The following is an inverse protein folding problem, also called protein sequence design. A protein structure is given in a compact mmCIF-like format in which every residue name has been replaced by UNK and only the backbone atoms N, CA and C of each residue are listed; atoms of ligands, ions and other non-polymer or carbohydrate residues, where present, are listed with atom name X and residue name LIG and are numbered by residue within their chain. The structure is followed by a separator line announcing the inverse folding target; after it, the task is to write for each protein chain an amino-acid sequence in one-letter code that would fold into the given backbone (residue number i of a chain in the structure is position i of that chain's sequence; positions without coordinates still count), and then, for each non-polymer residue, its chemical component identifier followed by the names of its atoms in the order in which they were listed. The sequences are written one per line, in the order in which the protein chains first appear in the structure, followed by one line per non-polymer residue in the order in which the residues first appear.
data_IF_113051536362
#
_entry.id   IF_113051536362
#
_cell.length_a   1.000
_cell.length_b   1.000
_cell.length_c   1.000
_cell.angle_alpha   90.00
_cell.angle_beta   90.00
_cell.angle_gamma   90.00
#
_symmetry.space_group_name_H-M   'P 1'
#
loop_
_entity.id
_entity.type
_entity.pdbx_description
1 polymer ?
#
# COMPACT_ATOMS: atom_id res chain seq x y z
N UNK A 1 -3.51 -11.50 1.81
CA UNK A 1 -2.39 -11.14 2.44
C UNK A 1 -1.45 -11.29 1.99
N UNK A 2 -0.28 -9.72 1.71
CA UNK A 2 0.80 -9.83 0.77
C UNK A 2 1.97 -10.25 1.72
N UNK A 3 2.81 -11.03 1.20
CA UNK A 3 4.10 -11.25 1.26
C UNK A 3 4.89 -11.06 0.18
N UNK A 4 5.86 -11.13 1.10
CA UNK A 4 7.38 -10.49 0.06
C UNK A 4 8.28 -11.73 0.70
N UNK A 5 8.98 -11.61 -0.23
CA UNK A 5 10.38 -13.23 -0.27
C UNK A 5 11.82 -12.54 -0.78
N UNK A 6 12.59 -12.41 -0.19
CA UNK A 6 14.04 -12.53 -0.74
C UNK A 6 14.14 -13.92 -1.27
N UNK A 7 14.40 -14.26 -2.49
CA UNK A 7 14.69 -15.71 -3.27
C UNK A 7 16.04 -15.36 -3.42
N UNK A 8 16.63 -16.77 -3.62
CA UNK A 8 18.09 -16.73 -4.15
C UNK A 8 17.51 -18.43 -5.37
N UNK A 9 17.80 -17.99 -6.62
CA UNK A 9 17.93 -19.18 -7.55
C UNK A 9 18.93 -19.48 -7.53
N UNK A 10 19.30 -20.68 -7.90
CA UNK A 10 20.33 -21.64 -8.32
C UNK A 10 20.18 -22.01 -9.74
N UNK A 11 20.56 -21.66 -10.81
CA UNK A 11 21.04 -21.75 -12.08
C UNK A 11 22.63 -22.04 -12.91
N UNK A 12 22.79 -22.09 -13.94
CA UNK A 12 24.09 -21.48 -14.25
C UNK A 12 24.85 -20.30 -13.40
N UNK A 13 24.07 -19.61 -12.68
CA UNK A 13 23.89 -18.56 -12.02
C UNK A 13 23.53 -18.14 -10.89
N UNK A 14 23.89 -17.30 -10.05
CA UNK A 14 23.24 -17.10 -8.45
C UNK A 14 22.22 -15.72 -9.30
N UNK A 15 21.05 -16.06 -8.87
CA UNK A 15 19.87 -14.53 -9.04
C UNK A 15 19.24 -14.48 -7.52
N UNK A 16 19.49 -13.44 -7.13
CA UNK A 16 18.59 -12.57 -6.03
C UNK A 16 17.42 -12.12 -6.33
N UNK A 17 16.22 -12.00 -6.06
CA UNK A 17 15.42 -11.02 -5.76
C UNK A 17 14.16 -11.09 -5.11
N UNK A 18 13.32 -9.86 -4.95
CA UNK A 18 12.45 -9.62 -3.96
C UNK A 18 11.28 -10.02 -4.98
N UNK A 19 10.09 -11.00 -4.30
CA UNK A 19 9.12 -11.39 -4.95
C UNK A 19 7.91 -11.56 -3.91
N UNK A 20 6.77 -10.34 -4.19
CA UNK A 20 5.50 -9.92 -3.53
C UNK A 20 4.47 -11.24 -3.72
N UNK A 21 3.79 -11.81 -2.92
CA UNK A 21 2.77 -12.93 -3.46
C UNK A 21 1.46 -12.53 -2.02
N UNK A 22 0.10 -12.51 -3.72
CA UNK A 22 -0.78 -12.46 -2.44
C UNK A 22 -1.24 -14.18 -1.87
N UNK A 23 -1.70 -14.61 -0.99
CA UNK A 23 -1.89 -15.97 -0.09
C UNK A 23 -2.83 -15.58 0.65
N UNK A 24 -3.42 -16.13 1.01
CA UNK A 24 -4.57 -16.64 2.41
C UNK A 24 -3.94 -17.24 3.51
N UNK A 25 -2.38 -17.70 3.33
CA UNK A 25 -1.46 -17.80 4.18
C UNK A 25 0.12 -18.21 4.13
N UNK A 26 0.67 -18.27 5.01
CA UNK A 26 2.23 -18.32 4.52
C UNK A 26 2.56 -19.55 4.13
N UNK A 27 2.07 -20.30 4.39
CA UNK A 27 2.49 -21.61 3.94
C UNK A 27 1.88 -21.90 2.20
N UNK A 28 0.85 -21.24 2.07
CA UNK A 28 0.26 -20.79 0.25
C UNK A 28 1.47 -20.11 -0.40
N UNK A 29 1.64 -18.70 0.25
CA UNK A 29 2.88 -17.98 -0.34
C UNK A 29 3.89 -18.66 -0.56
N UNK A 30 4.17 -19.38 0.56
CA UNK A 30 5.72 -20.42 -0.22
C UNK A 30 5.69 -21.13 -1.08
N UNK A 31 4.47 -21.86 -1.30
CA UNK A 31 3.89 -22.90 -2.07
C UNK A 31 3.57 -21.87 -3.82
N UNK A 32 3.27 -21.00 -3.67
CA UNK A 32 3.30 -20.31 -4.89
C UNK A 32 4.68 -19.58 -5.06
N UNK A 33 5.31 -19.37 -4.31
CA UNK A 33 6.73 -18.88 -4.83
C UNK A 33 7.60 -20.20 -5.42
N UNK A 34 7.63 -21.20 -4.51
CA UNK A 34 8.14 -22.58 -4.91
C UNK A 34 7.92 -23.04 -6.35
N UNK A 35 6.24 -22.96 -6.38
CA UNK A 35 5.82 -22.94 -8.13
C UNK A 35 6.25 -22.49 -8.66
N UNK A 36 6.48 -21.17 -8.75
CA UNK A 36 6.34 -19.81 -9.66
C UNK A 36 5.29 -19.27 -9.99
N UNK A 37 4.28 -19.29 -9.13
CA UNK A 37 3.03 -18.91 -9.28
C UNK A 37 2.85 -17.76 -8.62
N UNK A 38 3.61 -16.05 -9.38
CA UNK A 38 3.82 -15.14 -8.69
C UNK A 38 3.98 -14.03 -10.17
N UNK A 39 3.39 -12.99 -9.33
CA UNK A 39 4.22 -12.00 -10.42
C UNK A 39 5.43 -11.09 -10.50
N UNK A 40 6.15 -11.19 -10.85
CA UNK A 40 7.77 -10.37 -11.07
C UNK A 40 7.97 -8.68 -11.43
N UNK A 41 7.72 -8.28 -10.12
CA UNK A 41 8.15 -7.07 -10.23
C UNK A 41 9.52 -6.60 -9.77
N UNK A 42 10.43 -6.49 -11.04
CA UNK A 42 11.76 -6.23 -10.98
C UNK A 42 12.72 -6.18 -12.67
N UNK A 43 13.46 -5.92 -12.74
CA UNK A 43 14.21 -5.81 -13.78
C UNK A 43 15.28 -6.72 -14.47
N UNK A 44 14.76 -8.31 -14.06
CA UNK A 44 15.39 -9.24 -14.58
C UNK A 44 14.57 -9.98 -15.37
N UNK A 45 15.11 -9.86 -16.45
CA UNK A 45 14.53 -10.32 -17.88
C UNK A 45 15.00 -11.91 -17.38
N UNK A 46 14.34 -13.06 -17.18
CA UNK A 46 14.56 -14.14 -16.93
C UNK A 46 14.69 -14.15 -18.54
N UNK A 47 15.39 -15.08 -19.25
CA UNK A 47 15.91 -15.52 -20.32
C UNK A 47 15.37 -17.26 -20.28
N UNK A 48 13.71 -17.67 -20.00
CA UNK A 48 13.66 -18.97 -19.88
C UNK A 48 14.19 -19.58 -20.88
N UNK A 49 15.25 -20.46 -21.88
CA UNK A 49 15.51 -21.00 -21.99
C UNK A 49 16.06 -22.57 -22.02
N UNK A 50 15.95 -23.09 -20.99
CA UNK A 50 16.76 -23.92 -19.98
C UNK A 50 16.13 -24.62 -19.23
N UNK A 51 15.47 -26.11 -19.68
CA UNK A 51 14.96 -27.22 -18.85
C UNK A 51 15.92 -27.68 -17.92
N UNK A 52 16.63 -27.13 -17.40
CA UNK A 52 17.58 -27.37 -16.33
C UNK A 52 16.72 -26.59 -15.03
N UNK A 53 15.94 -27.94 -13.94
CA UNK A 53 15.59 -27.92 -12.82
C UNK A 53 16.29 -26.59 -11.81
N UNK A 54 15.69 -25.42 -12.01
CA UNK A 54 16.43 -24.57 -10.54
C UNK A 54 15.93 -25.35 -9.55
N UNK A 55 17.03 -25.44 -8.52
CA UNK A 55 16.90 -25.22 -7.54
C UNK A 55 16.49 -24.04 -6.79
N UNK A 56 15.56 -24.18 -6.48
CA UNK A 56 15.17 -22.30 -5.67
C UNK A 56 15.01 -22.56 -3.77
N UNK A 57 16.09 -21.91 -3.20
CA UNK A 57 15.91 -21.40 -1.73
C UNK A 57 14.89 -20.54 -1.23
N UNK A 58 14.30 -20.65 -0.68
CA UNK A 58 13.88 -18.75 -0.09
C UNK A 58 14.59 -18.62 1.14
N UNK A 59 15.39 -17.69 0.80
CA UNK A 59 16.66 -17.22 2.10
C UNK A 59 16.38 -16.40 3.05
N UNK A 60 15.32 -15.75 3.48
CA UNK A 60 14.95 -15.12 3.85
C UNK A 60 13.16 -14.66 3.75
N UNK A 61 12.38 -14.69 5.04
CA UNK A 61 11.28 -14.05 4.89
C UNK A 61 10.61 -12.59 5.53
N UNK A 62 10.47 -12.09 5.04
CA UNK A 62 9.91 -10.51 5.61
C UNK A 62 8.27 -10.66 5.88
N UNK A 63 8.01 -10.38 7.03
CA UNK A 63 6.45 -9.91 6.98
C UNK A 63 5.73 -9.34 6.10
N UNK A 64 5.00 -9.07 5.76
CA UNK A 64 3.82 -7.70 5.01
C UNK A 64 4.81 -6.65 5.68
N UNK A 65 5.53 -5.50 5.07
CA UNK A 65 5.88 -4.17 6.00
C UNK A 65 4.55 -3.90 5.90
N UNK A 66 5.18 -3.01 7.33
CA UNK A 66 3.84 -2.62 7.76
C UNK A 66 3.73 -0.91 7.33
N UNK A 67 2.72 0.18 7.23
CA UNK A 67 2.22 1.40 6.81
C UNK A 67 3.31 2.48 7.58
N UNK A 68 3.73 1.97 9.15
CA UNK A 68 4.64 2.76 9.63
C UNK A 68 6.34 2.19 9.61
N UNK A 69 6.71 1.24 9.07
CA UNK A 69 8.04 0.91 8.15
C UNK A 69 7.83 2.09 6.89
N UNK A 70 7.10 2.10 6.09
CA UNK A 70 7.81 2.55 4.74
C UNK A 70 7.56 4.30 4.82
N UNK A 71 8.92 4.33 3.63
CA UNK A 71 9.53 6.41 3.93
C UNK A 71 7.82 7.30 3.38
N UNK A 72 8.16 8.18 3.83
CA UNK A 72 6.90 8.92 2.79
C UNK A 72 6.72 9.21 1.66
N UNK A 73 7.39 8.91 0.73
CA UNK A 73 7.33 8.51 -1.09
C UNK A 73 6.90 7.53 -1.02
N UNK A 74 7.03 6.04 0.01
CA UNK A 74 6.79 5.05 -0.15
C UNK A 74 5.14 5.32 0.19
N UNK A 75 4.94 5.78 1.42
CA UNK A 75 3.35 6.06 1.93
C UNK A 75 2.43 6.52 0.75
N UNK A 76 3.39 7.92 0.35
CA UNK A 76 2.49 8.71 -1.22
C UNK A 76 2.04 8.33 -2.15
N UNK A 77 2.89 7.11 -2.76
CA UNK A 77 2.78 6.10 -3.90
C UNK A 77 1.71 4.86 -3.31
N UNK A 78 2.00 4.21 -2.50
CA UNK A 78 0.75 3.41 -1.92
C UNK A 78 -0.76 4.06 -2.28
N UNK A 79 -0.47 5.47 -1.63
CA UNK A 79 -2.10 6.38 -1.45
C UNK A 79 -2.51 6.33 -3.02
N UNK A 80 -1.43 6.87 -3.48
CA UNK A 80 -1.85 7.46 -5.54
C UNK A 80 -2.13 6.07 -5.90
N UNK A 81 -1.71 4.94 -5.57
CA UNK A 81 -1.61 3.42 -6.54
C UNK A 81 -3.31 2.80 -6.22
N UNK A 82 -3.62 3.47 -4.87
CA UNK A 82 -5.08 2.65 -4.44
C UNK A 82 -6.55 3.57 -4.66
N UNK A 83 -5.74 4.57 -5.22
CA UNK A 83 -6.50 5.20 -5.79
C UNK A 83 -6.63 5.25 -7.01
N UNK A 84 -5.73 5.23 -8.22
CA UNK A 84 -6.02 5.13 -8.87
C UNK A 84 -6.26 3.34 -9.65
N UNK A 85 -6.09 2.61 -8.66
CA UNK A 85 -6.95 1.24 -9.19
C UNK A 85 -8.46 0.74 -8.17
N UNK A 86 -8.46 1.12 -7.54
CA UNK A 86 -9.95 1.58 -6.51
C UNK A 86 -10.61 2.42 -6.78
N UNK A 87 -10.45 3.64 -7.26
CA UNK A 87 -10.66 5.14 -7.60
C UNK A 87 -11.25 5.63 -6.08
N UNK A 88 -11.65 6.91 -6.28
CA UNK A 88 -11.44 7.74 -5.09
C UNK A 88 -12.47 7.54 -4.18
N UNK A 89 -11.98 7.57 -2.86
CA UNK A 89 -12.98 7.32 -1.79
C UNK A 89 -13.28 8.39 -0.37
N UNK A 90 -14.24 8.83 0.25
CA UNK A 90 -14.40 9.30 1.67
C UNK A 90 -14.43 8.58 2.70
N UNK A 91 -13.57 9.21 3.76
CA UNK A 91 -13.94 8.55 5.08
C UNK A 91 -15.23 7.93 5.69
N UNK A 92 -16.24 8.66 4.93
CA UNK A 92 -17.49 7.77 5.00
C UNK A 92 -17.96 6.13 4.60
N UNK A 93 -17.16 6.71 3.61
CA UNK A 93 -17.46 5.12 3.15
C UNK A 93 -16.56 4.19 3.74
N UNK A 94 -15.58 4.30 4.24
CA UNK A 94 -15.11 3.42 5.00
C UNK A 94 -15.14 2.77 6.37
N UNK A 95 -15.82 3.97 6.86
CA UNK A 95 -16.77 4.20 8.09
C UNK A 95 -15.13 4.38 8.77
N UNK A 96 -14.37 5.17 8.56
CA UNK A 96 -13.44 5.98 9.51
C UNK A 96 -13.89 6.34 10.92
N UNK A 97 -13.22 5.60 12.07
CA UNK A 97 -13.64 6.40 13.44
C UNK A 97 -13.38 7.87 13.34
N UNK A 98 -12.68 8.11 12.66
CA UNK A 98 -11.94 9.60 12.54
C UNK A 98 -11.23 10.13 11.18
N UNK A 99 -11.42 11.47 10.49
CA UNK A 99 -11.15 11.97 9.88
C UNK A 99 -9.43 12.56 9.93
N UNK A 100 -8.65 12.22 8.80
CA UNK A 100 -7.34 12.46 9.52
C UNK A 100 -7.29 14.47 9.25
N UNK A 101 -6.52 14.75 10.73
CA UNK A 101 -6.29 15.94 10.98
C UNK A 101 -5.17 16.71 10.41
N UNK A 102 -5.19 17.62 9.53
CA UNK A 102 -4.34 18.46 8.84
C UNK A 102 -3.37 19.18 10.08
N UNK A 103 -4.40 20.25 10.74
CA UNK A 103 -4.18 21.28 11.93
C UNK A 103 -5.62 21.87 12.31
N UNK A 104 -5.39 22.10 13.83
CA UNK A 104 -6.44 22.96 14.82
C UNK A 104 -6.04 24.10 15.15
N UNK A 105 -6.75 25.33 14.92
CA UNK A 105 -6.14 26.52 15.34
C UNK A 105 -7.52 27.21 15.92
N UNK A 106 -7.75 26.87 17.17
CA UNK A 106 -8.82 28.49 17.83
C UNK A 106 -10.30 27.06 17.55
N UNK A 107 -11.16 27.89 17.31
CA UNK A 107 -12.07 27.00 16.79
C UNK A 107 -12.14 26.37 14.90
N UNK A 108 -10.97 26.61 14.47
CA UNK A 108 -10.81 26.05 13.33
C UNK A 108 -10.17 24.67 13.32
N UNK A 109 -11.04 23.29 12.73
CA UNK A 109 -10.64 22.20 12.49
C UNK A 109 -10.27 21.71 11.39
N UNK A 110 -9.12 21.34 10.79
CA UNK A 110 -9.09 20.99 9.16
C UNK A 110 -8.57 19.44 9.17
N UNK A 111 -10.07 19.08 8.44
CA UNK A 111 -9.73 17.58 8.24
C UNK A 111 -10.29 17.13 6.65
N UNK A 112 -8.98 16.14 6.71
CA UNK A 112 -9.15 15.11 5.40
C UNK A 112 -10.76 14.46 5.19
N UNK A 113 -11.01 15.01 4.07
CA UNK A 113 -12.81 13.65 4.11
C UNK A 113 -12.67 12.96 2.76
N UNK A 114 -12.19 13.09 2.10
CA UNK A 114 -12.38 13.01 0.77
C UNK A 114 -10.59 12.76 -0.36
N UNK A 115 -10.43 11.26 -0.40
CA UNK A 115 -9.26 11.27 -1.02
C UNK A 115 -9.45 10.85 -2.52
N UNK A 116 -8.67 12.00 -3.26
CA UNK A 116 -8.75 11.77 -4.58
C UNK A 116 -7.23 11.72 -5.33
N UNK A 117 -6.85 12.31 -6.56
CA UNK A 117 -5.62 13.21 -7.09
C UNK A 117 -4.74 13.84 -5.89
N UNK A 118 -5.40 14.49 -5.23
CA UNK A 118 -5.69 15.27 -4.16
C UNK A 118 -6.42 15.19 -2.87
N UNK A 119 -5.91 15.10 -1.97
CA UNK A 119 -6.77 15.21 -0.69
C UNK A 119 -7.59 16.45 -0.39
N UNK A 120 -8.86 16.41 -0.25
CA UNK A 120 -9.78 17.56 0.29
C UNK A 120 -9.63 17.30 1.51
N UNK A 121 -9.71 18.56 1.90
CA UNK A 121 -9.94 19.71 2.96
C UNK A 121 -10.96 19.83 3.26
N UNK A 122 -11.78 19.29 4.66
CA UNK A 122 -13.08 20.30 4.86
C UNK A 122 -12.59 21.45 5.99
N UNK A 123 -12.71 22.41 5.96
CA UNK A 123 -12.41 23.18 7.47
C UNK A 123 -13.83 23.66 8.00
N UNK A 124 -13.81 22.71 9.31
CA UNK A 124 -14.65 23.32 10.32
C UNK A 124 -14.88 24.35 11.22
N UNK A 125 -15.90 25.23 11.56
CA UNK A 125 -15.96 26.01 12.77
C UNK A 125 -17.15 25.72 13.47
N UNK A 126 -16.91 25.46 15.08
CA UNK A 126 -17.86 24.50 15.54
C UNK A 126 -18.89 23.67 14.66
N UNK A 127 -18.69 22.79 14.01
CA UNK A 127 -18.98 21.26 13.61
C UNK A 127 -19.64 22.20 12.41
N UNK A 128 -19.80 23.15 11.94
CA UNK A 128 -20.17 23.79 10.43
C UNK A 128 -19.02 24.22 9.63
N UNK A 129 -19.11 23.08 8.34
CA UNK A 129 -18.66 23.16 7.25
C UNK A 129 -18.65 24.74 7.11
N UNK A 130 -17.35 25.27 6.73
CA UNK A 130 -16.90 26.85 6.47
C UNK A 130 -15.88 27.16 5.27
N UNK A 131 -15.02 26.18 5.04
CA UNK A 131 -14.27 26.28 3.88
C UNK A 131 -14.02 25.12 3.28
N UNK A 132 -13.55 24.73 2.24
CA UNK A 132 -12.86 23.36 1.39
C UNK A 132 -11.74 23.52 0.50
N UNK A 133 -10.74 22.93 0.80
CA UNK A 133 -9.44 22.90 -0.21
C UNK A 133 -8.81 21.66 -0.26
N UNK A 134 -7.80 21.53 -1.37
CA UNK A 134 -7.27 20.46 -2.21
C UNK A 134 -5.84 20.31 -1.55
N UNK A 135 -4.88 19.64 -1.15
CA UNK A 135 -3.80 19.60 -0.44
C UNK A 135 -2.90 18.45 -1.72
N UNK A 136 -1.57 18.50 -2.01
CA UNK A 136 -0.95 17.54 -2.26
C UNK A 136 -0.46 16.02 -1.27
N UNK A 137 -0.27 15.54 -1.25
CA UNK A 137 -0.14 14.17 -0.26
C UNK A 137 1.26 14.36 0.12
N UNK A 138 2.15 14.39 -1.03
CA UNK A 138 3.71 15.23 -0.83
C UNK A 138 4.04 16.41 0.37
N UNK A 139 2.96 16.77 0.64
CA UNK A 139 2.97 18.48 1.59
C UNK A 139 2.24 17.70 3.04
N UNK A 140 1.74 16.59 2.93
CA UNK A 140 1.66 16.34 4.61
C UNK A 140 2.39 16.00 5.42
N UNK A 141 2.23 15.77 6.58
CA UNK A 141 3.28 15.23 7.81
C UNK A 141 2.88 13.29 7.36
N UNK A 142 4.16 13.08 7.91
CA UNK A 142 4.16 11.73 8.12
C UNK A 142 3.08 11.11 8.56
N UNK A 143 2.52 11.12 9.87
CA UNK A 143 1.64 10.93 10.99
C UNK A 143 0.52 10.68 9.67
N UNK A 144 -0.46 11.77 9.04
CA UNK A 144 -1.16 12.12 8.52
C UNK A 144 -1.31 11.19 7.32
N UNK A 145 -0.18 10.80 6.65
CA UNK A 145 0.09 10.13 5.85
C UNK A 145 -0.17 8.77 6.33
N UNK A 146 0.29 7.94 7.09
CA UNK A 146 0.09 7.10 7.69
C UNK A 146 -1.02 6.68 8.08
N UNK A 147 -2.01 7.36 8.90
CA UNK A 147 -3.34 7.41 8.73
C UNK A 147 -4.01 7.13 7.47
N UNK A 148 -4.05 7.95 6.21
CA UNK A 148 -4.64 7.99 5.43
C UNK A 148 -4.33 6.53 4.66
N UNK A 149 -2.76 6.01 4.62
CA UNK A 149 -2.81 4.60 3.94
C UNK A 149 -3.19 3.66 4.65
N UNK A 150 -3.19 3.93 5.99
CA UNK A 150 -4.41 2.95 6.50
C UNK A 150 -5.87 2.94 6.34
N UNK A 151 -6.56 3.67 6.34
CA UNK A 151 -7.40 4.09 5.60
C UNK A 151 -7.61 3.52 4.21
N UNK A 152 -6.45 3.84 3.14
CA UNK A 152 -6.35 2.91 1.95
C UNK A 152 -6.77 1.25 1.75
N UNK A 153 -5.87 0.91 3.26
CA UNK A 153 -6.24 -0.38 3.26
C UNK A 153 -7.01 -1.09 3.60
N UNK A 154 -8.26 -0.15 4.37
CA UNK A 154 -9.61 -0.45 5.21
C UNK A 154 -10.31 -0.17 3.48
N UNK A 155 -10.08 0.58 2.58
CA UNK A 155 -10.84 0.73 1.47
C UNK A 155 -11.04 -0.50 0.39
N UNK A 156 -9.53 -1.27 0.09
CA UNK A 156 -9.42 -2.13 -0.39
C UNK A 156 -9.91 -3.31 0.04
N UNK A 157 -10.14 -3.36 1.56
CA UNK A 157 -10.83 -4.58 1.82
C UNK A 157 -12.25 -4.54 1.80
N UNK A 158 -12.87 -3.44 2.16
CA UNK A 158 -14.28 -3.22 1.91
C UNK A 158 -14.73 -3.27 0.03
N UNK A 159 -13.91 -3.10 -1.29
CA UNK A 159 -13.89 -2.76 -2.30
C UNK A 159 -13.99 -4.55 -2.41
N UNK A 160 -12.76 -5.56 -1.99
CA UNK A 160 -12.56 -6.86 -2.37
C UNK A 160 -14.17 -7.36 -1.58
N UNK A 161 -14.96 -7.25 -1.31
CA UNK A 161 -16.45 -7.82 -0.80
C UNK A 161 -17.61 -7.49 -1.64
N UNK A 162 -17.68 -6.55 -2.88
CA UNK A 162 -18.09 -6.08 -3.47
C UNK A 162 -18.28 -7.27 -4.70
#
# INVERSE_FOLDING_TARGET
MEFTFDIQEQAKYWQSGTVTVEADSLEEAKRKVMTGDYEHHGNNEILLDTEELLEREIVEIYPPRTNEEMSNVELVNKIKQTIAEYGSFSTGEVEADCSPCIESRGNLVHLIEYFNVEAEVVVYHDEVEVDEYNINYSELERNTLLDIANLCDTYIEFSKDQ
#
